data_IF_705173050651
#
_entry.id   IF_705173050651
#
_cell.length_a   1.000
_cell.length_b   1.000
_cell.length_c   1.000
_cell.angle_alpha   90.00
_cell.angle_beta   90.00
_cell.angle_gamma   90.00
#
_symmetry.space_group_name_H-M   'P 1'
#
loop_
_entity.id
_entity.type
_entity.pdbx_description
1 polymer ?
#
# COMPACT_ATOMS: atom_id res chain seq x y z
N UNK A 1 -4.02 -2.23 24.36
CA UNK A 1 -4.20 -0.43 23.99
C UNK A 1 -3.39 -0.38 22.65
N UNK A 2 -1.91 -0.32 23.01
CA UNK A 2 -1.11 -0.75 21.71
C UNK A 2 -1.12 -1.42 20.35
N UNK A 3 -1.70 -2.31 20.48
CA UNK A 3 -2.14 -3.50 19.37
C UNK A 3 -3.49 -3.04 18.79
N UNK A 4 -4.25 -1.92 19.41
CA UNK A 4 -5.30 -1.87 18.54
C UNK A 4 -4.77 -0.05 18.15
N UNK A 5 -4.30 0.73 18.52
CA UNK A 5 -3.76 2.09 17.65
C UNK A 5 -3.13 1.67 16.29
N UNK A 6 -2.02 -0.17 16.23
CA UNK A 6 -1.39 0.18 15.40
C UNK A 6 -2.02 -0.38 14.05
N UNK A 7 -3.08 -1.41 15.02
CA UNK A 7 -4.21 -1.60 13.47
C UNK A 7 -5.00 -0.51 13.12
N UNK A 8 -4.99 0.06 13.67
CA UNK A 8 -6.25 1.16 13.24
C UNK A 8 -5.32 2.26 12.31
N UNK A 9 -4.04 2.18 12.67
CA UNK A 9 -2.94 3.31 11.89
C UNK A 9 -2.45 2.66 10.52
N UNK A 10 -2.71 0.86 10.27
CA UNK A 10 -2.40 0.33 9.19
C UNK A 10 -3.80 0.26 8.79
N UNK A 11 -4.81 0.23 9.19
CA UNK A 11 -6.06 0.59 8.32
C UNK A 11 -6.45 1.87 7.74
N UNK A 12 -6.12 2.59 8.34
CA UNK A 12 -5.96 4.38 8.08
C UNK A 12 -4.93 4.83 6.26
N UNK A 13 -3.93 4.39 7.03
CA UNK A 13 -3.18 4.24 6.56
C UNK A 13 -3.13 3.84 5.05
N UNK A 14 -3.76 2.55 4.77
CA UNK A 14 -4.44 1.28 3.86
C UNK A 14 -5.32 2.60 3.17
N UNK A 15 -6.07 2.76 3.51
CA UNK A 15 -7.12 3.24 2.79
C UNK A 15 -6.84 4.83 2.26
N UNK A 16 -6.19 5.40 2.90
CA UNK A 16 -5.17 6.58 2.06
C UNK A 16 -4.38 6.80 1.13
N UNK A 17 -3.94 5.11 0.59
CA UNK A 17 -3.05 4.70 -0.23
C UNK A 17 -3.86 4.56 -1.29
N UNK A 18 -5.31 3.83 -1.32
CA UNK A 18 -5.91 3.51 -2.03
C UNK A 18 -6.79 4.77 -2.71
N UNK A 19 -7.00 5.96 -1.64
CA UNK A 19 -7.42 7.23 -2.36
C UNK A 19 -6.55 8.27 -3.23
N UNK A 20 -4.74 8.32 -2.59
CA UNK A 20 -4.30 8.77 -3.19
C UNK A 20 -3.88 8.36 -4.47
N UNK A 21 -3.45 7.25 -4.07
CA UNK A 21 -3.47 6.42 -5.58
C UNK A 21 -4.33 6.70 -7.35
N UNK A 22 -5.62 6.67 -6.38
CA UNK A 22 -6.93 6.84 -7.05
C UNK A 22 -6.95 8.15 -7.98
N UNK A 23 -6.65 9.18 -6.66
CA UNK A 23 -6.27 10.84 -6.99
C UNK A 23 -4.90 11.11 -8.19
N UNK A 24 -4.51 10.31 -7.83
CA UNK A 24 -3.14 10.62 -8.39
C UNK A 24 -3.02 10.19 -10.17
N UNK A 25 -4.24 9.12 -10.29
CA UNK A 25 -4.77 8.51 -11.65
C UNK A 25 -5.51 9.20 -12.76
N UNK A 26 -6.41 9.69 -12.16
CA UNK A 26 -7.26 10.89 -12.43
C UNK A 26 -6.58 12.13 -12.73
N UNK A 27 -5.71 12.52 -11.55
CA UNK A 27 -5.04 13.62 -11.68
C UNK A 27 -4.11 13.79 -12.76
N UNK A 28 -3.64 12.72 -13.16
CA UNK A 28 -2.24 12.34 -14.18
C UNK A 28 -3.07 12.63 -15.52
N UNK A 29 -4.19 12.05 -15.78
CA UNK A 29 -4.57 11.31 -17.18
C UNK A 29 -5.83 11.80 -17.17
N UNK A 30 -6.84 12.52 -16.24
CA UNK A 30 -8.10 12.92 -16.63
C UNK A 30 -9.54 11.47 -16.74
N UNK A 31 -10.40 12.03 -17.38
CA UNK A 31 -11.18 10.91 -17.28
C UNK A 31 -10.89 10.48 -18.82
N UNK A 32 -10.01 9.85 -19.09
CA UNK A 32 -9.33 9.11 -20.17
C UNK A 32 -9.32 7.38 -20.47
N UNK A 33 -8.68 6.88 -21.72
CA UNK A 33 -9.20 5.34 -21.68
C UNK A 33 -7.88 5.09 -21.07
N UNK A 34 -6.75 5.76 -20.82
CA UNK A 34 -5.40 5.85 -20.22
C UNK A 34 -5.85 5.68 -18.55
N UNK A 35 -6.48 6.36 -17.57
CA UNK A 35 -7.11 6.44 -16.40
C UNK A 35 -7.40 5.19 -15.95
N UNK A 36 -8.53 4.46 -17.49
CA UNK A 36 -9.07 3.45 -16.50
C UNK A 36 -8.34 1.99 -16.69
N UNK A 37 -6.87 2.19 -17.65
CA UNK A 37 -5.92 0.92 -17.50
C UNK A 37 -4.91 1.09 -16.23
N UNK A 38 -4.43 2.79 -15.81
CA UNK A 38 -3.72 3.16 -14.83
C UNK A 38 -4.47 2.49 -13.52
N UNK A 39 -6.09 2.55 -13.87
CA UNK A 39 -7.09 2.39 -12.33
C UNK A 39 -6.58 0.53 -11.70
N UNK A 40 -5.88 -0.02 -12.36
CA UNK A 40 -5.25 -1.19 -12.07
C UNK A 40 -4.63 -1.47 -10.75
N UNK A 41 -3.62 -0.25 -10.98
CA UNK A 41 -2.73 -0.26 -9.58
C UNK A 41 -4.11 0.42 -8.17
N UNK A 42 -5.03 1.63 -8.05
CA UNK A 42 -5.29 1.31 -6.82
C UNK A 42 -6.40 -0.01 -6.50
N UNK A 43 -6.71 -0.58 -7.39
CA UNK A 43 -7.57 -1.52 -7.56
C UNK A 43 -6.78 -2.81 -6.95
N UNK A 44 -5.12 -2.71 -7.33
CA UNK A 44 -4.74 -4.00 -6.93
C UNK A 44 -4.45 -3.90 -5.54
N UNK A 45 -4.22 -2.18 -4.70
CA UNK A 45 -3.89 -1.91 -3.31
C UNK A 45 -5.23 -1.58 -2.97
N UNK A 46 -6.19 -1.88 -3.53
CA UNK A 46 -7.62 -2.07 -2.72
C UNK A 46 -7.82 -3.45 -2.05
N UNK A 47 -7.17 -4.19 -3.45
CA UNK A 47 -7.77 -5.57 -3.11
C UNK A 47 -6.90 -6.13 -1.37
N UNK A 48 -5.45 -5.63 -1.50
CA UNK A 48 -4.63 -6.06 -0.72
C UNK A 48 -5.04 -5.67 0.78
N UNK A 49 -5.71 -3.81 0.64
CA UNK A 49 -6.63 -3.78 1.54
C UNK A 49 -7.55 -4.26 2.29
N UNK A 50 -8.47 -4.70 1.53
CA UNK A 50 -9.42 -5.60 2.02
C UNK A 50 -8.99 -6.90 2.33
N UNK A 51 -8.02 -7.77 1.63
CA UNK A 51 -7.08 -8.84 2.68
C UNK A 51 -6.88 -8.72 3.83
N UNK A 52 -5.66 -7.48 4.10
CA UNK A 52 -5.31 -7.03 5.09
C UNK A 52 -6.22 -6.90 6.37
N UNK A 53 -7.44 -6.05 5.43
CA UNK A 53 -7.83 -6.19 7.22
C UNK A 53 -8.72 -7.72 7.66
N UNK A 54 -8.91 -8.79 7.01
CA UNK A 54 -9.58 -9.86 7.48
C UNK A 54 -8.63 -11.29 7.68
N UNK A 55 -6.92 -11.16 6.99
CA UNK A 55 -6.09 -11.74 6.89
C UNK A 55 -4.33 -10.63 7.46
N UNK A 56 -4.82 -10.35 8.56
CA UNK A 56 -3.69 -9.14 8.95
C UNK A 56 -1.94 -9.35 7.92
N UNK A 57 -1.56 -10.71 8.65
CA UNK A 57 -0.15 -11.14 8.34
C UNK A 57 -0.49 -11.37 6.92
N UNK A 58 -0.91 -11.87 5.77
CA UNK A 58 -1.04 -12.15 4.77
C UNK A 58 -1.32 -10.78 3.57
N UNK A 59 -2.09 -9.91 4.11
CA UNK A 59 -1.98 -8.37 3.81
C UNK A 59 -0.79 -7.62 3.99
N UNK A 60 -0.43 -7.64 5.16
CA UNK A 60 0.87 -7.42 5.51
C UNK A 60 2.08 -7.37 4.58
N UNK A 61 2.04 -8.99 4.68
CA UNK A 61 3.24 -9.50 3.16
C UNK A 61 2.79 -8.95 2.07
N UNK A 62 1.70 -8.64 1.63
CA UNK A 62 1.47 -8.43 -0.18
C UNK A 62 1.99 -6.80 -0.24
N UNK A 63 1.18 -6.29 1.02
CA UNK A 63 2.11 -4.82 1.00
C UNK A 63 3.46 -4.50 1.18
N UNK A 64 4.16 -5.48 1.54
CA UNK A 64 5.85 -5.03 1.80
C UNK A 64 6.37 -5.84 0.20
N UNK A 65 5.31 -6.83 -0.37
CA UNK A 65 6.03 -7.31 -1.56
C UNK A 65 5.83 -6.28 -2.91
N UNK A 66 4.71 -5.39 -2.57
CA UNK A 66 4.04 -4.64 -3.57
C UNK A 66 5.41 -3.51 -3.91
N UNK A 67 5.70 -3.06 -2.59
CA UNK A 67 6.68 -1.83 -2.45
C UNK A 67 8.15 -2.90 -2.70
N UNK A 68 8.54 -3.74 -1.88
CA UNK A 68 9.33 -4.51 -3.02
C UNK A 68 9.88 -4.65 -4.58
N UNK A 69 8.21 -4.78 -5.10
CA UNK A 69 8.22 -4.97 -6.84
C UNK A 69 8.65 -3.86 -7.24
N UNK A 70 7.67 -2.37 -6.75
CA UNK A 70 8.25 -1.58 -7.31
C UNK A 70 9.25 -1.00 -7.39
N UNK A 71 10.38 -1.07 -6.20
CA UNK A 71 11.57 -1.44 -6.26
C UNK A 71 12.67 -1.86 -7.56
N UNK A 72 11.87 -3.55 -7.27
CA UNK A 72 12.79 -4.56 -8.06
C UNK A 72 12.63 -3.73 -9.71
N UNK A 73 10.74 -3.05 -10.06
CA UNK A 73 10.81 -2.55 -11.56
C UNK A 73 11.76 -1.18 -12.27
N UNK A 74 12.08 -0.37 -11.08
CA UNK A 74 12.71 0.82 -11.49
C UNK A 74 13.74 1.03 -10.63
N UNK A 75 14.46 -0.06 -10.56
CA UNK A 75 15.92 -0.31 -10.17
C UNK A 75 16.98 0.54 -10.85
N UNK A 76 17.73 1.29 -10.32
CA UNK A 76 18.60 2.36 -11.15
C UNK A 76 18.29 3.38 -12.23
N UNK A 77 16.40 3.55 -12.08
CA UNK A 77 16.00 4.49 -13.36
C UNK A 77 15.35 5.48 -12.55
N UNK A 78 15.12 5.31 -11.06
CA UNK A 78 14.61 6.52 -10.61
C UNK A 78 14.96 7.10 -9.67
N UNK A 79 15.17 8.60 -9.30
CA UNK A 79 16.10 9.26 -7.85
C UNK A 79 15.54 8.17 -6.64
N UNK A 80 16.71 8.54 -5.49
CA UNK A 80 16.18 7.93 -4.48
C UNK A 80 15.03 8.32 -3.52
N UNK A 81 14.58 9.44 -3.68
CA UNK A 81 13.12 9.81 -3.37
C UNK A 81 12.00 9.36 -3.96
N UNK A 82 12.07 9.24 -5.01
CA UNK A 82 10.87 8.13 -5.75
C UNK A 82 11.03 6.90 -5.12
N UNK A 83 11.94 6.48 -5.25
CA UNK A 83 11.47 4.75 -4.27
C UNK A 83 11.20 5.10 -2.79
N UNK A 84 11.72 5.93 -2.09
CA UNK A 84 11.42 6.17 -0.74
C UNK A 84 9.73 6.40 -0.57
N UNK A 85 9.52 8.12 -1.64
CA UNK A 85 7.61 8.17 -1.52
C UNK A 85 6.95 7.08 -2.63
N UNK A 86 7.57 6.52 -3.12
CA UNK A 86 6.40 5.39 -4.11
C UNK A 86 6.59 3.79 -3.22
N UNK A 87 7.39 3.69 -2.81
CA UNK A 87 7.48 2.06 -1.68
C UNK A 87 7.53 2.65 -0.49
N UNK A 88 7.60 3.30 0.13
CA UNK A 88 7.57 3.95 1.56
C UNK A 88 6.08 3.17 2.37
N UNK A 89 5.06 4.18 1.76
CA UNK A 89 4.17 4.08 2.35
C UNK A 89 3.43 2.80 2.14
N UNK A 90 3.44 1.99 1.11
CA UNK A 90 2.58 0.79 1.11
C UNK A 90 3.56 -0.23 2.24
N UNK A 91 4.94 -0.13 2.26
CA UNK A 91 5.64 -1.33 3.41
C UNK A 91 5.44 -0.27 4.65
N UNK A 92 5.80 0.88 5.05
CA UNK A 92 4.72 0.84 5.90
C UNK A 92 3.14 0.41 6.91
N UNK A 93 2.88 0.45 5.61
CA UNK A 93 1.56 -0.33 5.96
C UNK A 93 1.77 -1.81 6.04
N UNK A 94 2.43 -2.16 5.49
CA UNK A 94 2.33 -3.47 5.66
C UNK A 94 3.27 -4.26 6.94
N UNK A 95 4.62 -3.42 7.63
CA UNK A 95 4.79 -3.60 8.66
C UNK A 95 3.89 -3.37 9.84
N UNK A 96 3.09 -2.37 9.51
CA UNK A 96 2.01 -2.27 10.74
C UNK A 96 0.63 -3.26 10.96
N UNK A 97 0.38 -3.84 9.84
CA UNK A 97 -0.25 -4.78 9.73
C UNK A 97 0.34 -6.48 10.37
N UNK A 98 1.67 -6.72 10.07
CA UNK A 98 2.17 -7.81 10.82
C UNK A 98 2.75 -7.31 12.07
N UNK A 99 3.06 -6.40 12.64
CA UNK A 99 3.31 -5.80 14.04
C UNK A 99 2.15 -6.00 14.63
N UNK A 100 1.18 -5.67 14.32
CA UNK A 100 -0.43 -5.50 15.43
C UNK A 100 -0.84 -6.80 15.53
N UNK A 101 -0.39 -8.28 14.23
CA UNK A 101 -0.76 -9.41 14.73
C UNK A 101 0.52 -10.39 15.64
N UNK A 102 1.56 -9.80 15.36
CA UNK A 102 2.82 -9.92 16.41
C UNK A 102 2.43 -9.94 17.55
N UNK A 103 1.82 -8.48 17.78
CA UNK A 103 1.34 -8.16 19.45
C UNK A 103 0.17 -8.94 19.82
N UNK A 104 -0.66 -10.04 18.73
CA UNK A 104 -1.88 -10.51 19.15
C UNK A 104 -1.44 -11.34 20.01
N UNK A 105 -0.45 -12.03 18.85
CA UNK A 105 0.11 -13.72 19.40
C UNK A 105 0.81 -13.98 20.75
N UNK A 106 1.50 -12.73 21.46
CA UNK A 106 2.16 -12.61 22.60
C UNK A 106 1.03 -11.92 24.13
#
# INVERSE_FOLDING_TARGET
>A
MLRTIILWAAKILSVALVLWWTFFVFASHGFSFASLIETSVPLIILAITIIAWRWNTIGGVLFVLLAAFYVYLVWGAAETETYLLVSGPPALTGLLFILAEALKRR
#
